data_IF_727376213816
#
_entry.id   IF_727376213816
#
_cell.length_a   1.000
_cell.length_b   1.000
_cell.length_c   1.000
_cell.angle_alpha   90.00
_cell.angle_beta   90.00
_cell.angle_gamma   90.00
#
_symmetry.space_group_name_H-M   'P 1'
#
loop_
_entity.id
_entity.type
_entity.pdbx_description
1 polymer ?
#
# COMPACT_ATOMS: atom_id res chain seq x y z
N UNK A 1 -24.85 10.60 -9.79
CA UNK A 1 -25.45 10.78 -8.41
C UNK A 1 -24.38 10.91 -7.59
N UNK A 2 -24.92 11.77 -6.73
CA UNK A 2 -23.82 12.52 -5.82
C UNK A 2 -24.14 11.18 -5.03
N UNK A 3 -22.51 10.77 -4.23
CA UNK A 3 -22.47 9.38 -3.29
C UNK A 3 -22.53 10.18 -1.87
N UNK A 4 -23.14 9.60 -1.52
CA UNK A 4 -23.47 9.57 -0.10
C UNK A 4 -22.15 9.75 0.75
N UNK A 5 -21.51 11.17 1.28
CA UNK A 5 -20.37 11.55 1.63
C UNK A 5 -20.28 10.78 3.42
N UNK A 6 -21.44 10.30 3.84
CA UNK A 6 -21.47 9.52 4.61
C UNK A 6 -21.02 7.72 4.99
N UNK A 7 -21.76 7.74 3.64
CA UNK A 7 -21.49 6.07 3.16
C UNK A 7 -19.93 5.88 3.06
N UNK A 8 -19.19 6.81 2.02
CA UNK A 8 -18.07 6.85 1.89
C UNK A 8 -16.71 6.83 2.84
N UNK A 9 -17.14 7.79 3.93
CA UNK A 9 -16.56 7.75 5.35
C UNK A 9 -17.11 6.39 6.20
N UNK A 10 -17.76 5.95 6.39
CA UNK A 10 -18.17 4.39 6.69
C UNK A 10 -17.35 3.43 6.06
N UNK A 11 -17.59 2.85 4.40
CA UNK A 11 -16.80 2.10 3.69
C UNK A 11 -15.50 2.42 3.99
N UNK A 12 -14.88 3.66 4.05
CA UNK A 12 -13.01 4.00 4.35
C UNK A 12 -12.99 3.68 5.91
N UNK A 13 -13.44 3.90 6.68
CA UNK A 13 -13.68 3.37 7.64
C UNK A 13 -13.24 1.87 8.14
N UNK A 14 -14.60 1.28 7.40
CA UNK A 14 -14.34 -0.58 7.23
C UNK A 14 -13.22 -0.81 6.43
N UNK A 15 -12.40 -0.38 5.82
CA UNK A 15 -11.55 -0.92 4.63
C UNK A 15 -10.20 -0.85 5.83
N UNK A 16 -10.09 0.31 6.79
CA UNK A 16 -9.29 0.62 7.68
C UNK A 16 -9.50 -0.55 9.14
N UNK A 17 -10.48 -0.73 9.59
CA UNK A 17 -10.71 -1.83 10.60
C UNK A 17 -10.15 -2.99 9.84
N UNK A 18 -11.00 -4.05 8.69
CA UNK A 18 -10.25 -4.75 8.24
C UNK A 18 -8.82 -4.70 7.95
N UNK A 19 -7.86 -3.80 7.88
CA UNK A 19 -6.88 -3.85 7.66
C UNK A 19 -6.10 -3.73 8.88
N UNK A 20 -6.76 -3.97 10.32
CA UNK A 20 -6.40 -3.94 11.43
C UNK A 20 -6.82 -5.60 12.25
N UNK A 21 -8.40 -5.90 11.57
CA UNK A 21 -8.81 -7.47 12.49
C UNK A 21 -7.94 -8.25 11.12
N UNK A 22 -7.82 -8.69 10.11
CA UNK A 22 -7.47 -9.16 9.22
C UNK A 22 -5.90 -9.99 9.81
N UNK A 23 -4.79 -8.68 9.90
CA UNK A 23 -3.75 -9.35 10.85
C UNK A 23 -3.52 -10.02 12.23
N UNK A 24 -4.53 -9.60 13.14
CA UNK A 24 -4.62 -9.70 13.91
C UNK A 24 -5.44 -11.24 14.54
N UNK A 25 -5.70 -11.63 13.41
CA UNK A 25 -6.18 -13.23 13.29
C UNK A 25 -5.34 -13.74 12.31
N UNK A 26 -4.53 -13.49 11.23
CA UNK A 26 -3.96 -14.39 10.70
C UNK A 26 -2.43 -14.31 11.18
N UNK A 27 -2.00 -13.41 11.42
CA UNK A 27 -0.83 -13.34 12.34
C UNK A 27 -0.28 -14.30 13.16
N UNK A 28 -1.22 -14.63 14.48
CA UNK A 28 -0.86 -15.50 15.18
C UNK A 28 -1.30 -16.80 14.83
N UNK A 29 -1.87 -17.34 13.76
CA UNK A 29 -1.78 -18.64 13.18
C UNK A 29 -0.66 -18.84 12.58
N UNK A 30 -0.32 -17.97 11.56
CA UNK A 30 1.06 -17.79 11.06
C UNK A 30 2.27 -17.72 11.52
N UNK A 31 2.10 -16.87 12.34
CA UNK A 31 3.72 -17.46 14.27
C UNK A 31 3.82 -18.80 14.47
N UNK A 32 2.60 -18.93 14.96
CA UNK A 32 2.67 -20.77 15.49
C UNK A 32 3.00 -21.58 14.38
N UNK A 33 2.57 -21.73 13.07
CA UNK A 33 2.49 -22.63 12.18
C UNK A 33 3.77 -22.67 11.75
N UNK A 34 4.56 -21.58 11.46
CA UNK A 34 5.31 -21.36 10.46
C UNK A 34 6.95 -21.05 10.93
N UNK A 35 6.72 -20.59 12.57
CA UNK A 35 7.81 -20.35 13.35
C UNK A 35 8.34 -19.37 12.90
N UNK A 36 9.60 -18.33 14.13
CA UNK A 36 9.38 -17.13 14.34
C UNK A 36 10.79 -17.40 13.18
N UNK A 37 11.50 -18.21 13.03
CA UNK A 37 12.60 -17.97 11.62
C UNK A 37 11.85 -17.64 10.31
N UNK A 38 11.30 -18.29 9.52
CA UNK A 38 10.62 -18.99 8.36
C UNK A 38 9.71 -17.81 8.51
N UNK A 39 9.20 -16.64 9.35
CA UNK A 39 8.25 -15.67 9.19
C UNK A 39 9.03 -14.37 9.37
N UNK A 40 10.49 -14.54 9.60
CA UNK A 40 11.46 -13.63 9.56
C UNK A 40 12.13 -13.65 8.62
N UNK A 41 12.22 -14.77 7.35
CA UNK A 41 12.72 -15.25 6.30
C UNK A 41 11.50 -13.94 5.45
N UNK A 42 10.11 -14.23 5.60
CA UNK A 42 9.31 -13.60 4.98
C UNK A 42 8.98 -11.94 4.89
N UNK A 43 9.12 -11.90 6.26
CA UNK A 43 9.24 -10.18 6.53
C UNK A 43 10.09 -9.13 5.88
N UNK A 44 11.55 -10.23 5.88
CA UNK A 44 12.87 -9.63 5.65
C UNK A 44 12.60 -9.22 4.36
N UNK A 45 12.22 -10.13 3.56
CA UNK A 45 12.25 -9.84 1.93
C UNK A 45 10.86 -9.37 1.22
N UNK A 46 9.54 -8.85 2.68
CA UNK A 46 8.92 -7.95 2.01
C UNK A 46 9.53 -6.55 2.30
N UNK A 47 10.26 -6.25 3.72
CA UNK A 47 11.05 -4.93 3.42
C UNK A 47 11.77 -4.48 2.61
N UNK A 48 12.35 -5.64 2.20
CA UNK A 48 13.21 -5.23 0.63
C UNK A 48 12.22 -5.26 -0.15
N UNK A 49 11.17 -5.85 -1.02
CA UNK A 49 10.82 -5.40 -1.88
C UNK A 49 10.11 -4.27 -1.57
N UNK A 50 9.80 -4.12 -0.71
CA UNK A 50 9.04 -2.79 0.02
C UNK A 50 9.65 -1.74 -0.70
N UNK A 51 10.59 -1.24 -0.61
CA UNK A 51 11.55 -0.15 -1.11
C UNK A 51 11.54 -0.40 -2.62
N UNK A 52 11.52 -1.42 -3.43
CA UNK A 52 11.58 -1.48 -4.75
C UNK A 52 9.59 -0.97 -5.35
N UNK A 53 9.11 -1.41 -4.58
CA UNK A 53 7.47 -0.95 -4.76
C UNK A 53 7.23 0.43 -4.44
N UNK A 54 8.11 1.11 -3.50
CA UNK A 54 8.12 2.41 -3.51
C UNK A 54 8.48 3.05 -4.54
N UNK A 55 10.20 3.11 -4.87
CA UNK A 55 10.41 3.43 -5.94
C UNK A 55 9.61 2.84 -7.55
N UNK A 56 8.80 2.20 -7.73
CA UNK A 56 8.03 1.54 -8.73
C UNK A 56 6.68 2.65 -8.65
N UNK A 57 6.40 2.89 -7.50
CA UNK A 57 5.18 4.15 -7.23
C UNK A 57 5.78 5.65 -7.25
N UNK A 58 6.62 5.77 -6.98
CA UNK A 58 6.93 7.42 -7.16
C UNK A 58 6.14 8.45 -6.20
N UNK A 59 5.52 7.81 -5.35
CA UNK A 59 4.28 8.49 -4.89
C UNK A 59 3.15 8.82 -6.07
N UNK A 60 3.40 8.10 -7.09
CA UNK A 60 1.88 8.59 -8.56
C UNK A 60 0.93 8.65 -8.06
N UNK A 61 0.31 7.40 -7.34
CA UNK A 61 -1.28 7.48 -6.75
C UNK A 61 -1.77 8.61 -5.63
N UNK A 62 -0.98 9.21 -4.90
CA UNK A 62 -1.29 10.64 -4.28
C UNK A 62 -1.23 11.68 -5.48
N UNK A 63 0.08 11.99 -6.52
CA UNK A 63 -0.08 12.79 -7.27
C UNK A 63 -1.51 12.83 -8.06
N UNK A 64 -1.33 11.41 -8.65
CA UNK A 64 -2.67 11.20 -9.51
C UNK A 64 -4.32 11.19 -9.06
N UNK A 65 -4.04 11.20 -7.92
CA UNK A 65 -5.91 11.73 -7.11
C UNK A 65 -5.57 13.30 -7.11
N UNK A 66 -4.64 13.61 -6.43
CA UNK A 66 -5.00 15.58 -6.44
C UNK A 66 -5.37 15.75 -7.85
N UNK A 67 -4.45 15.72 -8.55
CA UNK A 67 -4.68 16.68 -9.67
C UNK A 67 -5.67 15.72 -10.92
N UNK A 68 -5.91 14.60 -10.87
CA UNK A 68 -6.97 14.03 -11.64
C UNK A 68 -8.12 14.50 -11.71
N UNK A 69 -8.56 14.71 -9.81
CA UNK A 69 -9.28 15.17 -9.40
C UNK A 69 -10.43 16.36 -9.90
N UNK A 70 -9.27 17.03 -10.61
CA UNK A 70 -9.38 18.16 -11.52
C UNK A 70 -10.01 17.83 -13.00
N UNK A 71 -9.73 16.72 -13.84
CA UNK A 71 -10.40 16.67 -15.19
C UNK A 71 -11.65 15.44 -14.44
N UNK A 72 -12.51 15.16 -13.56
CA UNK A 72 -13.33 14.19 -13.40
C UNK A 72 -14.24 14.64 -14.79
N UNK A 73 -14.86 15.45 -14.31
CA UNK A 73 -15.83 15.92 -15.52
C UNK A 73 -15.23 16.15 -17.16
N UNK A 74 -14.12 16.09 -17.41
CA UNK A 74 -13.55 15.69 -18.59
C UNK A 74 -12.80 14.27 -19.07
N UNK A 75 -13.69 13.18 -19.84
CA UNK A 75 -13.40 12.22 -19.83
C UNK A 75 -11.67 12.17 -20.63
N UNK A 76 -11.49 13.11 -21.91
CA UNK A 76 -10.53 13.24 -22.44
C UNK A 76 -9.47 13.40 -21.81
N UNK A 77 -9.85 15.14 -20.77
CA UNK A 77 -8.69 14.93 -20.67
C UNK A 77 -7.83 14.10 -19.76
N UNK A 78 -9.13 13.30 -18.70
CA UNK A 78 -8.28 12.38 -17.65
C UNK A 78 -7.99 11.11 -18.21
N UNK A 79 -8.69 10.87 -19.36
CA UNK A 79 -7.69 9.79 -20.31
C UNK A 79 -6.17 9.95 -20.89
N UNK A 80 -6.18 11.30 -20.88
CA UNK A 80 -4.23 11.66 -21.41
C UNK A 80 -3.68 11.72 -20.66
N UNK A 81 -3.95 12.37 -19.42
CA UNK A 81 -3.72 12.01 -18.11
C UNK A 81 -3.41 11.22 -17.30
N UNK A 82 -4.31 10.12 -17.14
CA UNK A 82 -3.89 8.70 -16.71
C UNK A 82 -3.25 8.37 -17.74
N UNK A 83 -3.10 8.06 -19.11
CA UNK A 83 -2.21 7.74 -20.01
C UNK A 83 -0.70 8.29 -19.22
N UNK A 84 -0.15 9.07 -19.15
CA UNK A 84 1.02 9.93 -18.78
C UNK A 84 1.12 8.81 -17.07
N UNK A 85 0.30 9.35 -16.24
CA UNK A 85 0.60 8.57 -15.24
C UNK A 85 1.27 7.16 -15.38
N UNK A 86 0.05 6.04 -15.97
CA UNK A 86 0.25 5.10 -16.19
C UNK A 86 1.56 4.61 -16.45
N UNK A 87 2.04 5.28 -17.68
CA UNK A 87 3.17 5.15 -18.67
C UNK A 87 4.21 5.76 -17.86
N UNK A 88 4.70 7.02 -16.87
CA UNK A 88 5.64 6.72 -15.95
C UNK A 88 6.09 5.72 -14.94
N UNK A 89 4.21 5.16 -14.32
CA UNK A 89 4.37 4.13 -13.44
C UNK A 89 5.12 3.28 -13.55
N UNK A 90 4.57 2.78 -15.21
CA UNK A 90 5.16 1.55 -15.75
C UNK A 90 6.59 1.45 -15.93
N UNK A 91 7.61 2.58 -16.20
CA UNK A 91 8.62 2.79 -16.77
C UNK A 91 9.65 2.91 -15.23
N UNK A 92 9.03 3.35 -14.61
CA UNK A 92 9.76 3.18 -13.23
C UNK A 92 9.52 2.00 -12.01
N UNK A 93 8.49 0.98 -12.72
CA UNK A 93 8.25 -0.35 -12.74
C UNK A 93 9.53 -0.96 -12.99
N UNK A 94 9.90 -0.91 -13.98
CA UNK A 94 10.53 -1.70 -15.04
C UNK A 94 12.23 -1.19 -14.38
N UNK A 95 11.90 -0.44 -14.17
CA UNK A 95 13.32 0.14 -13.56
C UNK A 95 13.62 -0.08 -12.21
N UNK A 96 12.52 -0.68 -11.30
CA UNK A 96 12.34 -1.41 -10.02
C UNK A 96 13.04 -2.23 -10.24
N UNK A 97 12.28 -3.11 -11.09
CA UNK A 97 12.54 -4.44 -11.36
C UNK A 97 14.34 -5.05 -12.00
N UNK A 98 14.70 -4.06 -12.65
CA UNK A 98 15.81 -4.22 -13.17
C UNK A 98 17.14 -4.15 -11.87
N UNK A 99 16.52 -3.00 -11.25
CA UNK A 99 17.61 -2.33 -9.89
C UNK A 99 17.49 -3.61 -9.02
N UNK A 100 15.80 -4.62 -8.58
CA UNK A 100 15.47 -5.49 -7.83
C UNK A 100 16.66 -7.10 -8.33
N UNK A 101 16.45 -6.91 -9.92
CA UNK A 101 17.25 -8.01 -10.14
C UNK A 101 18.81 -7.75 -10.31
N UNK A 102 19.45 -6.90 -10.03
CA UNK A 102 21.15 -6.16 -10.08
C UNK A 102 21.56 -6.33 -8.61
N UNK A 103 20.55 -6.08 -7.56
CA UNK A 103 20.58 -6.21 -5.97
C UNK A 103 20.38 -7.51 -5.73
N UNK A 104 19.86 -8.60 -6.79
CA UNK A 104 19.85 -9.78 -6.02
C UNK A 104 21.05 -10.49 -6.71
N UNK A 105 21.74 -10.19 -7.89
CA UNK A 105 22.97 -10.51 -8.34
C UNK A 105 24.59 -10.13 -7.43
N UNK A 106 24.43 -9.09 -6.84
CA UNK A 106 25.78 -8.42 -6.02
C UNK A 106 25.34 -9.04 -5.12
N UNK A 107 23.99 -9.26 -4.50
CA UNK A 107 24.14 -9.56 -2.57
C UNK A 107 24.26 -10.93 -2.92
N UNK A 108 24.62 -11.77 -2.41
CA UNK A 108 25.39 -13.51 -1.70
C UNK A 108 23.92 -12.98 -0.70
N UNK A 109 23.34 -12.94 0.12
CA UNK A 109 22.47 -13.01 0.98
C UNK A 109 21.40 -12.88 0.37
N UNK A 110 20.59 -12.27 -0.67
CA UNK A 110 19.52 -12.01 -1.50
C UNK A 110 19.40 -13.35 -2.18
N UNK A 111 20.25 -13.79 -2.70
CA UNK A 111 20.20 -14.77 -3.43
C UNK A 111 19.78 -16.06 -2.50
N UNK A 112 19.76 -15.85 -1.09
CA UNK A 112 19.22 -17.46 -0.48
C UNK A 112 17.97 -16.81 -0.27
N UNK A 113 17.13 -15.98 -0.63
CA UNK A 113 15.91 -15.60 -0.78
C UNK A 113 15.04 -15.07 -1.61
N UNK A 114 15.91 -16.01 -3.11
CA UNK A 114 15.09 -15.47 -4.28
C UNK A 114 13.69 -16.18 -4.42
N UNK A 115 13.21 -16.71 -4.32
CA UNK A 115 12.09 -17.59 -4.37
C UNK A 115 10.97 -16.72 -3.87
N UNK A 116 11.48 -16.24 -2.14
CA UNK A 116 10.69 -15.05 -1.48
C UNK A 116 10.19 -13.83 -2.18
N UNK A 117 11.85 -13.19 -3.22
CA UNK A 117 11.57 -12.10 -3.39
C UNK A 117 11.00 -12.02 -4.72
N UNK A 118 11.51 -13.14 -5.58
CA UNK A 118 10.33 -13.53 -6.81
C UNK A 118 8.58 -13.54 -6.39
N UNK A 119 8.43 -13.98 -5.52
CA UNK A 119 6.80 -13.81 -5.30
C UNK A 119 6.87 -12.69 -4.69
N UNK A 120 7.15 -12.49 -3.78
CA UNK A 120 6.89 -10.71 -3.34
C UNK A 120 6.89 -9.67 -4.41
N UNK A 121 7.90 -9.77 -4.88
CA UNK A 121 8.15 -8.93 -6.16
C UNK A 121 7.15 -8.47 -7.33
N UNK A 122 5.49 -9.72 -7.04
CA UNK A 122 4.10 -9.59 -7.65
C UNK A 122 3.51 -8.45 -7.28
N UNK A 123 3.67 -7.99 -6.43
CA UNK A 123 3.12 -6.91 -5.55
C UNK A 123 3.50 -5.72 -6.14
N UNK A 124 4.50 -5.79 -6.74
CA UNK A 124 5.35 -4.56 -7.95
C UNK A 124 4.19 -4.14 -9.11
N UNK A 125 4.12 -5.03 -9.78
CA UNK A 125 3.64 -5.77 -10.91
C UNK A 125 1.89 -5.31 -10.90
N UNK A 126 1.58 -6.00 -9.94
CA UNK A 126 0.21 -5.49 -9.49
C UNK A 126 -0.17 -4.42 -8.97
N UNK A 127 0.34 -3.88 -8.06
CA UNK A 127 0.18 -2.23 -8.18
C UNK A 127 0.32 -1.52 -8.94
N UNK A 128 0.84 -1.66 -9.73
CA UNK A 128 1.05 -0.76 -11.39
C UNK A 128 0.14 -1.28 -12.03
N UNK A 129 -0.75 -2.13 -12.49
CA UNK A 129 -1.70 -2.30 -13.62
C UNK A 129 -2.64 -1.88 -12.51
N UNK A 130 -2.86 -1.77 -11.14
CA UNK A 130 -3.76 -1.68 -10.42
C UNK A 130 -4.59 -0.90 -10.42
N UNK A 131 -3.99 0.62 -10.70
CA UNK A 131 -4.26 1.74 -10.89
C UNK A 131 -5.44 2.18 -9.58
N UNK A 132 -5.42 1.60 -8.36
CA UNK A 132 -6.39 1.90 -7.53
C UNK A 132 -6.99 3.45 -7.57
N UNK A 133 -5.58 4.64 -7.73
CA UNK A 133 -6.47 5.99 -7.85
C UNK A 133 -7.48 6.42 -8.83
N UNK A 134 -7.87 5.65 -9.69
CA UNK A 134 -8.68 6.10 -10.80
C UNK A 134 -10.04 6.02 -9.85
N UNK A 135 -10.30 5.04 -8.69
CA UNK A 135 -11.34 4.75 -7.87
C UNK A 135 -11.59 5.45 -6.79
N UNK A 136 -10.04 6.18 -6.20
CA UNK A 136 -10.68 7.62 -5.54
C UNK A 136 -10.70 8.44 -6.25
N UNK A 137 -10.42 8.77 -7.14
CA UNK A 137 -10.87 9.97 -8.08
C UNK A 137 -12.17 10.63 -7.72
N UNK A 138 -12.38 8.94 -8.20
CA UNK A 138 -14.22 8.88 -8.41
C UNK A 138 -15.07 8.75 -7.37
N UNK A 139 -14.30 8.59 -5.94
CA UNK A 139 -15.27 8.29 -4.72
C UNK A 139 -15.89 7.02 -4.66
N UNK A 140 -15.02 5.97 -5.56
CA UNK A 140 -15.36 4.57 -5.21
C UNK A 140 -15.25 3.90 -4.08
N UNK A 141 -15.22 4.36 -2.90
CA UNK A 141 -14.77 3.23 -1.39
C UNK A 141 -15.12 2.11 -1.73
N UNK A 142 -16.57 2.52 -1.73
CA UNK A 142 -17.48 1.00 -1.51
C UNK A 142 -17.03 0.01 -2.21
N UNK A 143 -16.56 0.36 -3.97
CA UNK A 143 -15.98 -0.87 -4.77
C UNK A 143 -14.74 -0.79 -3.87
N UNK A 144 -13.83 -0.25 -3.72
CA UNK A 144 -12.44 -0.58 -2.99
C UNK A 144 -12.81 -1.11 -1.74
N UNK A 145 -13.31 -1.25 -0.97
CA UNK A 145 -13.66 -1.67 0.60
C UNK A 145 -14.18 -3.10 0.11
N UNK A 146 -15.41 -3.57 -0.64
CA UNK A 146 -16.28 -4.51 -0.61
C UNK A 146 -15.12 -5.83 -1.56
N UNK A 147 -14.41 -5.35 -2.45
CA UNK A 147 -13.56 -6.06 -3.10
C UNK A 147 -12.26 -6.58 -2.24
N UNK A 148 -11.71 -5.34 -1.62
CA UNK A 148 -10.48 -5.96 -1.18
C UNK A 148 -10.77 -6.76 0.17
N UNK A 149 -12.29 -6.68 0.91
CA UNK A 149 -12.94 -7.72 1.72
C UNK A 149 -12.69 -9.45 1.29
N UNK A 150 -13.66 -8.97 0.27
CA UNK A 150 -13.34 -10.34 -0.26
C UNK A 150 -12.09 -10.91 -0.88
N UNK A 151 -11.55 -10.58 -0.84
CA UNK A 151 -9.55 -10.97 -1.33
C UNK A 151 -9.13 -11.32 -0.20
N UNK A 152 -9.45 -10.45 1.58
CA UNK A 152 -9.24 -10.78 2.33
C UNK A 152 -9.74 -12.03 3.31
N UNK A 153 -11.35 -12.23 3.04
CA UNK A 153 -11.75 -13.61 3.10
C UNK A 153 -11.62 -14.50 2.54
N UNK A 154 -11.20 -14.12 1.30
CA UNK A 154 -10.20 -15.74 0.32
C UNK A 154 -8.81 -16.02 0.71
N UNK A 155 -7.86 -15.28 1.08
CA UNK A 155 -6.82 -15.36 1.31
C UNK A 155 -6.42 -15.65 3.20
N UNK A 156 -7.51 -15.95 3.67
CA UNK A 156 -8.00 -16.16 4.98
C UNK A 156 -8.13 -17.68 4.95
N UNK A 157 -9.33 -17.55 4.06
CA UNK A 157 -9.43 -19.50 4.09
C UNK A 157 -8.42 -20.06 3.46
N UNK A 158 -7.63 -19.67 2.45
CA UNK A 158 -6.41 -20.02 1.93
C UNK A 158 -5.18 -20.15 2.77
N UNK A 159 -5.15 -19.85 3.76
CA UNK A 159 -4.10 -19.44 4.85
C UNK A 159 -4.10 -20.86 5.53
N UNK A 160 -5.72 -21.47 6.21
CA UNK A 160 -5.93 -22.57 6.55
C UNK A 160 -6.07 -23.64 5.87
N UNK A 161 -6.36 -23.45 4.79
CA UNK A 161 -6.22 -24.69 3.87
C UNK A 161 -4.64 -25.50 3.66
N UNK A 162 -3.95 -24.27 3.38
CA UNK A 162 -2.58 -24.41 2.77
C UNK A 162 -1.63 -24.47 3.57
N UNK A 163 -1.78 -23.56 4.15
CA UNK A 163 -0.27 -23.30 5.27
C UNK A 163 -0.60 -24.24 6.33
N UNK A 164 -0.28 -25.27 6.67
CA UNK A 164 0.00 -26.44 8.01
C UNK A 164 1.21 -26.70 8.22
N UNK A 165 2.34 -26.54 7.59
CA UNK A 165 3.87 -26.95 7.95
C UNK A 165 4.85 -25.45 8.04
N UNK A 166 5.98 -25.64 8.77
CA UNK A 166 6.57 -24.82 9.07
C UNK A 166 7.79 -24.77 7.52
N UNK A 167 7.36 -25.20 6.30
CA UNK A 167 8.56 -25.21 5.09
C UNK A 167 7.50 -24.39 4.26
N UNK A 168 5.76 -23.84 4.31
CA UNK A 168 4.77 -23.84 3.63
C UNK A 168 5.04 -21.69 4.20
N UNK A 169 6.04 -21.25 4.29
CA UNK A 169 6.35 -19.95 4.00
C UNK A 169 6.19 -19.69 2.67
N UNK A 170 7.22 -20.00 1.87
CA UNK A 170 6.71 -19.21 0.42
C UNK A 170 5.12 -19.16 -0.12
N UNK A 171 4.54 -20.73 0.14
CA UNK A 171 3.07 -20.39 0.03
C UNK A 171 2.22 -19.39 1.06
N UNK A 172 2.81 -18.66 2.08
CA UNK A 172 2.09 -18.11 2.93
C UNK A 172 2.69 -16.64 2.37
N UNK A 173 3.84 -16.37 1.68
CA UNK A 173 4.10 -15.15 1.09
C UNK A 173 3.23 -14.90 -0.20
N UNK A 174 2.84 -16.03 -1.14
CA UNK A 174 2.04 -15.92 -2.19
C UNK A 174 0.65 -15.52 -1.72
N UNK A 175 0.42 -16.20 -0.67
CA UNK A 175 -1.41 -15.89 0.09
C UNK A 175 -0.98 -13.69 0.74
N UNK A 176 -0.13 -13.96 1.30
CA UNK A 176 0.12 -12.35 1.44
C UNK A 176 -0.10 -11.36 0.29
N UNK A 177 0.40 -11.56 -0.46
CA UNK A 177 0.65 -10.79 -1.89
C UNK A 177 -0.97 -10.65 -2.49
N UNK A 178 -1.73 -11.74 -2.40
CA UNK A 178 -2.99 -12.10 -2.86
C UNK A 178 -4.03 -11.58 -2.19
N UNK A 179 -3.52 -11.61 -1.03
CA UNK A 179 -4.52 -10.69 -0.07
C UNK A 179 -4.17 -9.15 -0.41
N UNK A 180 -2.92 -8.89 -0.53
CA UNK A 180 -3.12 -6.87 -0.66
C UNK A 180 -3.13 -7.08 -2.67
N UNK A 181 -2.68 -7.34 -3.19
CA UNK A 181 -2.78 -6.89 -4.50
C UNK A 181 -3.38 -7.97 -5.64
N UNK A 182 -4.39 -9.06 -5.20
CA UNK A 182 -4.85 -10.20 -6.01
C UNK A 182 -5.87 -9.13 -6.66
N UNK A 183 -6.83 -8.55 -6.09
CA UNK A 183 -7.88 -7.58 -6.03
C UNK A 183 -7.54 -6.33 -7.63
N UNK A 184 -6.11 -6.20 -7.54
CA UNK A 184 -6.21 -5.22 -8.66
C UNK A 184 -5.94 -5.64 -10.33
N UNK A 185 -6.19 -6.97 -10.42
CA UNK A 185 -6.36 -7.62 -11.75
C UNK A 185 -7.86 -7.14 -12.08
N UNK A 186 -9.03 -7.00 -10.96
CA UNK A 186 -10.18 -6.28 -11.65
C UNK A 186 -10.45 -4.99 -11.86
N UNK A 187 -9.47 -4.20 -11.00
CA UNK A 187 -9.31 -2.62 -11.12
C UNK A 187 -8.79 -2.47 -12.76
N UNK A 188 -7.51 -2.92 -12.95
CA UNK A 188 -7.52 -3.03 -14.34
C UNK A 188 -8.52 -2.58 -15.75
N UNK A 189 -9.72 -3.56 -15.24
CA UNK A 189 -10.72 -3.77 -15.97
C UNK A 189 -11.88 -3.05 -16.01
N UNK A 190 -12.24 -2.74 -14.46
CA UNK A 190 -13.28 -1.74 -14.60
C UNK A 190 -12.99 -0.13 -14.88
N UNK A 191 -11.54 -0.06 -14.79
CA UNK A 191 -10.84 1.46 -15.01
C UNK A 191 -11.55 2.22 -16.22
N UNK A 192 -11.19 1.39 -17.29
CA UNK A 192 -11.78 1.33 -18.47
C UNK A 192 -13.04 1.91 -18.47
N UNK A 193 -13.89 2.01 -18.10
CA UNK A 193 -15.35 2.24 -17.80
C UNK A 193 -15.11 4.03 -17.46
N UNK A 194 -14.03 4.12 -16.74
CA UNK A 194 -13.88 6.03 -16.69
C UNK A 194 -12.83 6.39 -17.22
N UNK A 195 -11.63 6.17 -17.70
CA UNK A 195 -11.10 6.48 -18.76
C UNK A 195 -10.38 5.26 -19.78
N UNK A 196 -9.70 5.77 -20.88
CA UNK A 196 -8.61 5.02 -21.21
C UNK A 196 -7.36 5.18 -21.21
N UNK A 197 -6.92 4.23 -20.82
CA UNK A 197 -5.68 3.96 -19.84
C UNK A 197 -4.64 3.33 -21.22
N UNK A 198 -3.91 3.64 -21.61
CA UNK A 198 -3.32 3.29 -22.54
C UNK A 198 -0.88 4.02 -21.88
N UNK A 199 -0.53 2.74 -22.55
CA UNK A 199 0.55 3.17 -22.54
C UNK A 199 0.83 4.08 -23.43
N UNK A 200 1.88 5.58 -23.12
CA UNK A 200 2.61 6.16 -24.14
C UNK A 200 3.20 6.91 -24.27
N UNK A 201 4.26 7.52 -25.24
CA UNK A 201 5.27 7.92 -25.00
C UNK A 201 5.35 9.42 -24.89
N UNK A 202 4.67 9.80 -25.08
CA UNK A 202 3.76 11.70 -24.98
C UNK A 202 3.59 11.93 -23.76
N UNK A 203 5.33 11.91 -22.62
CA UNK A 203 4.69 12.25 -21.29
C UNK A 203 5.26 13.67 -21.13
N UNK A 204 4.70 14.78 -20.34
CA UNK A 204 4.76 16.16 -19.78
C UNK A 204 5.73 15.91 -18.48
N UNK A 205 7.04 15.55 -19.15
CA UNK A 205 7.78 15.29 -17.69
C UNK A 205 8.02 16.75 -16.54
N UNK A 206 8.15 17.54 -17.60
CA UNK A 206 8.43 18.94 -16.84
C UNK A 206 7.37 19.33 -15.68
N UNK A 207 6.12 19.10 -16.28
CA UNK A 207 4.74 19.06 -15.48
C UNK A 207 5.18 18.24 -14.20
N UNK A 208 4.97 16.83 -14.75
CA UNK A 208 4.82 15.90 -13.75
C UNK A 208 5.74 15.80 -12.70
N UNK A 209 7.02 15.69 -13.29
CA UNK A 209 8.17 14.98 -12.26
C UNK A 209 8.45 15.72 -11.17
N UNK A 210 8.22 16.73 -11.23
CA UNK A 210 8.54 17.93 -10.03
C UNK A 210 7.60 17.30 -8.94
N UNK A 211 6.47 17.58 -9.33
CA UNK A 211 5.45 17.62 -8.04
C UNK A 211 5.51 15.86 -7.52
N UNK A 212 5.56 14.93 -8.19
CA UNK A 212 5.86 13.49 -8.01
C UNK A 212 7.18 13.42 -7.35
N UNK A 213 7.99 13.84 -7.39
CA UNK A 213 9.63 13.82 -6.64
C UNK A 213 9.14 14.09 -5.13
N UNK A 214 8.83 15.64 -5.43
CA UNK A 214 8.10 16.20 -3.85
C UNK A 214 7.52 15.04 -2.59
N UNK A 215 6.24 13.84 -3.41
CA UNK A 215 5.71 13.28 -3.02
C UNK A 215 6.53 12.06 -2.47
N UNK A 216 6.87 12.02 -3.48
CA UNK A 216 7.46 10.62 -3.20
C UNK A 216 9.11 10.99 -2.23
N UNK A 217 9.91 11.90 -2.00
CA UNK A 217 10.66 12.13 -1.26
C UNK A 217 10.07 12.01 0.69
N UNK A 218 8.75 12.29 0.78
CA UNK A 218 8.15 12.62 1.82
C UNK A 218 7.99 10.89 1.76
N UNK A 219 7.76 10.37 1.00
CA UNK A 219 7.11 8.65 1.28
C UNK A 219 8.00 8.18 1.34
N UNK A 220 9.54 7.95 1.04
CA UNK A 220 10.45 7.87 0.84
C UNK A 220 11.03 7.78 2.68
N UNK A 221 11.14 8.85 2.93
CA UNK A 221 11.86 9.41 4.28
C UNK A 221 10.70 8.64 5.13
N UNK A 222 9.29 8.31 4.84
CA UNK A 222 8.44 7.70 5.72
C UNK A 222 8.58 6.19 5.77
N UNK A 223 8.90 5.51 4.80
CA UNK A 223 9.19 4.31 4.53
C UNK A 223 10.87 3.67 5.02
N UNK A 224 11.73 4.84 5.04
CA UNK A 224 12.77 4.24 5.58
C UNK A 224 12.81 4.33 7.21
N UNK A 225 12.21 5.04 7.55
CA UNK A 225 11.49 5.02 9.32
C UNK A 225 10.91 4.01 9.50
N UNK A 226 10.50 3.35 8.75
CA UNK A 226 9.06 2.41 9.34
C UNK A 226 9.80 1.13 8.81
N UNK A 227 10.67 0.67 7.83
CA UNK A 227 11.25 -0.33 7.48
C UNK A 227 12.44 -0.72 7.61
N UNK A 228 13.46 0.43 7.66
CA UNK A 228 14.75 -0.13 7.79
C UNK A 228 15.12 -0.56 8.67
N UNK A 229 14.80 -0.52 10.23
CA UNK A 229 15.05 -1.98 11.16
C UNK A 229 15.23 -3.07 10.60
N UNK A 230 13.57 -3.47 10.04
CA UNK A 230 13.40 -4.88 9.63
C UNK A 230 14.82 -5.86 8.67
N UNK A 231 14.78 -4.35 7.99
CA UNK A 231 16.29 -4.93 6.70
C UNK A 231 17.45 -4.84 7.19
N UNK A 232 18.12 -4.03 8.47
CA UNK A 232 19.34 -3.93 9.01
C UNK A 232 19.29 -4.47 10.00
N UNK A 233 18.40 -5.28 10.42
CA UNK A 233 18.01 -6.76 11.13
C UNK A 233 18.22 -7.91 10.30
N UNK A 234 17.91 -7.82 9.11
CA UNK A 234 17.73 -8.98 8.11
C UNK A 234 19.35 -9.11 7.56
N UNK A 235 19.65 -7.93 7.04
CA UNK A 235 21.54 -7.88 6.50
C UNK A 235 22.39 -7.95 8.13
N UNK A 236 22.09 -7.60 9.02
CA UNK A 236 23.55 -7.79 9.80
C UNK A 236 23.15 -8.69 10.87
N UNK A 237 21.86 -9.31 11.29
CA UNK A 237 21.27 -10.14 12.19
C UNK A 237 20.94 -11.23 11.51
N UNK A 238 20.52 -12.19 12.57
CA UNK A 238 19.63 -13.65 11.65
C UNK A 238 18.06 -13.64 11.76
N UNK A 239 17.64 -14.21 10.80
CA UNK A 239 16.61 -14.60 10.54
C UNK A 239 15.51 -14.60 11.82
N UNK A 240 15.62 -15.24 12.84
CA UNK A 240 15.12 -15.53 13.86
C UNK A 240 15.11 -13.63 14.27
N UNK A 241 16.35 -13.05 14.43
CA UNK A 241 15.54 -11.72 15.38
C UNK A 241 14.95 -10.83 14.59
N UNK A 242 14.69 -10.83 12.99
CA UNK A 242 13.87 -10.37 12.15
C UNK A 242 12.40 -11.00 12.41
N UNK A 243 12.19 -12.43 13.10
CA UNK A 243 10.88 -13.06 13.07
C UNK A 243 10.51 -12.38 14.91
N UNK A 244 11.45 -12.51 15.48
CA UNK A 244 10.80 -11.57 16.63
C UNK A 244 10.06 -9.95 16.44
N UNK A 245 11.53 -9.44 15.83
CA UNK A 245 11.28 -7.98 15.80
C UNK A 245 9.74 -7.80 14.96
N UNK A 246 9.60 -8.75 13.92
CA UNK A 246 8.35 -8.44 13.16
C UNK A 246 7.00 -8.93 14.05
N UNK A 247 6.97 -9.44 15.07
CA UNK A 247 6.27 -9.56 16.52
C UNK A 247 5.89 -8.96 16.72
N UNK A 248 6.64 -8.22 17.38
CA UNK A 248 6.62 -6.68 18.10
C UNK A 248 6.11 -5.74 16.93
N UNK A 249 6.86 -5.56 16.29
CA UNK A 249 6.65 -4.80 15.24
C UNK A 249 4.74 -4.63 15.15
N UNK A 250 4.03 -6.05 14.85
CA UNK A 250 2.83 -6.08 14.51
C UNK A 250 1.59 -5.42 15.57
N UNK A 251 2.09 -6.09 17.03
CA UNK A 251 1.69 -5.27 17.85
C UNK A 251 1.61 -3.97 17.68
N UNK A 252 2.88 -3.14 17.95
CA UNK A 252 2.65 -2.13 17.39
C UNK A 252 1.95 -1.32 16.53
N UNK A 253 1.80 -1.83 15.06
CA UNK A 253 1.29 -1.62 14.85
C UNK A 253 -0.25 -1.56 14.85
N UNK A 254 -0.75 -2.41 15.58
CA UNK A 254 -2.27 -3.16 15.81
C UNK A 254 -2.66 -1.62 16.35
N UNK A 255 -1.83 -1.48 17.94
CA UNK A 255 -2.03 -0.15 18.98
C UNK A 255 -1.93 1.08 18.07
N UNK A 256 -0.70 1.46 17.24
CA UNK A 256 -0.58 2.63 15.95
C UNK A 256 -1.72 2.78 15.41
N UNK A 257 -2.61 1.90 15.13
CA UNK A 257 -3.42 2.03 14.16
C UNK A 257 -5.19 1.94 14.95
N UNK A 258 -4.93 1.62 15.89
CA UNK A 258 -6.49 2.08 16.69
C UNK A 258 -6.00 3.11 17.18
N UNK A 259 -5.06 3.88 17.98
CA UNK A 259 -5.15 5.41 18.49
C UNK A 259 -5.43 6.44 16.92
N UNK A 260 -4.62 5.83 15.98
CA UNK A 260 -4.85 6.68 15.03
C UNK A 260 -6.40 6.71 14.39
N UNK A 261 -7.23 5.36 14.40
CA UNK A 261 -8.61 5.50 13.82
C UNK A 261 -9.21 6.67 15.21
N UNK A 262 -8.99 6.22 15.93
CA UNK A 262 -9.50 7.30 17.45
C UNK A 262 -9.30 8.92 16.93
N UNK A 263 -7.93 9.44 16.45
CA UNK A 263 -7.61 10.56 16.30
C UNK A 263 -8.43 11.24 14.88
N UNK A 264 -8.45 10.62 14.03
CA UNK A 264 -9.06 10.94 12.55
C UNK A 264 -10.71 11.09 13.09
N UNK A 265 -11.54 10.36 13.85
CA UNK A 265 -12.47 10.70 14.42
C UNK A 265 -12.63 12.09 15.11
N UNK A 266 -11.69 12.59 16.00
CA UNK A 266 -11.88 13.90 16.80
C UNK A 266 -11.38 15.02 15.84
N UNK A 267 -10.39 15.18 14.71
CA UNK A 267 -9.65 15.58 14.23
C UNK A 267 -11.15 16.42 13.48
N UNK A 268 -12.24 16.57 12.98
CA UNK A 268 -13.27 17.24 12.70
C UNK A 268 -13.93 17.99 13.63
N UNK A 269 -14.15 17.53 15.11
CA UNK A 269 -14.69 18.03 15.82
C UNK A 269 -13.49 19.10 16.35
N UNK A 270 -12.29 18.72 16.95
CA UNK A 270 -11.21 19.68 17.35
C UNK A 270 -10.92 20.56 16.42
N UNK A 271 -11.28 20.90 14.73
CA UNK A 271 -11.29 21.95 14.36
C UNK A 271 -12.51 22.55 14.53
N UNK A 272 -13.57 22.16 14.49
CA UNK A 272 -14.63 22.75 14.80
C UNK A 272 -14.52 23.61 16.16
N UNK A 273 -14.27 22.98 16.77
CA UNK A 273 -14.25 23.78 18.67
C UNK A 273 -12.97 25.09 18.40
N UNK A 274 -11.65 24.60 17.60
CA UNK A 274 -10.55 25.63 17.29
C UNK A 274 -10.98 26.86 16.61
N UNK A 275 -12.19 26.64 15.20
CA UNK A 275 -12.99 27.78 14.90
C UNK A 275 -13.49 28.46 16.05
N UNK A 276 -14.30 27.98 16.81
CA UNK A 276 -15.37 28.67 17.94
C UNK A 276 -14.56 29.03 18.78
N UNK A 277 -12.96 28.60 19.17
CA UNK A 277 -12.36 29.76 19.99
C UNK A 277 -11.49 30.81 19.73
N UNK A 278 -11.63 30.88 18.31
CA UNK A 278 -10.79 31.85 17.38
C UNK A 278 -11.83 33.29 17.16
N UNK A 279 -13.39 32.35 17.10
CA UNK A 279 -14.61 33.65 16.67
C UNK A 279 -14.95 33.96 18.22
N UNK A 280 -14.81 33.56 19.66
CA UNK A 280 -14.87 34.09 20.57
C UNK A 280 -14.28 35.12 21.10
N UNK A 281 -15.04 36.67 21.15
CA UNK A 281 -14.42 38.19 21.51
C UNK A 281 -13.88 37.97 22.80
N UNK A 282 -12.82 38.39 22.50
CA UNK A 282 -11.56 38.41 23.42
C UNK A 282 -12.65 39.23 24.73
N UNK A 283 -12.22 38.42 25.87
CA UNK A 283 -12.61 39.44 27.19
C UNK A 283 -12.12 40.46 27.65
N UNK A 284 -11.70 41.43 26.46
CA UNK A 284 -10.76 42.54 26.80
C UNK A 284 -11.68 43.32 25.45
N UNK A 285 -12.25 42.49 24.80
CA UNK A 285 -13.37 43.27 23.79
C UNK A 285 -14.55 43.89 24.45
N UNK A 286 -14.97 43.36 25.49
CA UNK A 286 -16.21 43.70 26.75
C UNK A 286 -16.08 45.28 27.68
#
# INVERSE_FOLDING_TARGET
>A
MKKSMSLNAVMNALKTLMGVIFPLITFPYASNVLQVENLGKVNFANSVCGYFLLFAGLGISSYAVREGSKYVNDREKLSAFSSEMFSINMITTVIAYLALFVTMLCSAKLRGYTDLLLIMSLQIFFTTIGTEWIFTIFEEYTYITVRGMIFQILSFAALFLFVKNQSDYCIYAGISVFASVGSNVLNYFRARRYCAIHFTWKIDWKTHLKPIMIIFASTLATTLYVSSDTTILGILGSDYNVGIYAVAGKIYGIVKNLLSAVLVVSIPRLSHYACLLYTSPSPRDI
#
